data_IF_211825103735
#
_entry.id   IF_211825103735
#
_cell.length_a   1.000
_cell.length_b   1.000
_cell.length_c   1.000
_cell.angle_alpha   90.00
_cell.angle_beta   90.00
_cell.angle_gamma   90.00
#
_symmetry.space_group_name_H-M   'P 1'
#
loop_
_entity.id
_entity.type
_entity.pdbx_description
1 polymer ?
#
# COMPACT_ATOMS: atom_id res chain seq x y z
N UNK A 1 -38.25 4.91 -1.34
CA UNK A 1 -36.98 4.41 -0.89
C UNK A 1 -36.35 3.84 -1.36
N UNK A 2 -35.64 4.25 -2.74
CA UNK A 2 -34.32 3.81 -2.79
C UNK A 2 -33.25 3.34 -2.27
N UNK A 3 -33.09 1.92 -1.41
CA UNK A 3 -31.44 2.16 -1.05
C UNK A 3 -30.58 1.82 -2.45
N UNK A 4 -29.88 3.11 -2.06
CA UNK A 4 -28.68 3.45 -2.98
C UNK A 4 -27.39 2.26 -2.44
N UNK A 5 -27.62 1.10 -3.32
CA UNK A 5 -26.77 0.36 -3.10
C UNK A 5 -25.38 1.06 -3.42
N UNK A 6 -24.61 1.34 -2.00
CA UNK A 6 -23.51 2.19 -2.57
C UNK A 6 -21.68 0.43 -3.11
N UNK A 7 -22.73 0.78 -4.52
CA UNK A 7 -21.28 -0.11 -5.38
C UNK A 7 -20.27 0.88 -5.47
N UNK A 8 -19.30 0.29 -5.28
CA UNK A 8 -17.86 0.52 -5.04
C UNK A 8 -17.49 2.11 -5.65
N UNK A 9 -16.93 3.21 -5.06
CA UNK A 9 -16.32 4.15 -5.74
C UNK A 9 -16.22 4.01 -7.54
N UNK A 10 -17.24 4.73 -8.14
CA UNK A 10 -16.79 4.08 -9.58
C UNK A 10 -15.45 3.64 -10.45
N UNK A 11 -14.89 2.71 -10.11
CA UNK A 11 -13.26 2.54 -10.45
C UNK A 11 -12.86 3.78 -11.20
N UNK A 12 -13.44 4.56 -12.52
CA UNK A 12 -13.19 5.79 -13.40
C UNK A 12 -12.99 6.71 -12.39
N UNK A 13 -13.48 6.92 -11.36
CA UNK A 13 -13.15 8.48 -10.54
C UNK A 13 -11.85 8.10 -9.47
N UNK A 14 -11.79 7.33 -9.07
CA UNK A 14 -10.27 6.79 -8.52
C UNK A 14 -9.04 6.82 -9.78
N UNK A 15 -9.01 6.46 -10.57
CA UNK A 15 -8.34 7.14 -11.58
C UNK A 15 -8.11 7.95 -12.00
N UNK A 16 -9.19 8.39 -12.12
CA UNK A 16 -9.05 10.23 -12.54
C UNK A 16 -8.66 10.99 -11.37
N UNK A 17 -9.12 10.58 -9.89
CA UNK A 17 -8.32 11.01 -9.08
C UNK A 17 -6.90 10.94 -9.15
N UNK A 18 -6.45 9.83 -8.93
CA UNK A 18 -5.42 9.60 -8.75
C UNK A 18 -4.15 9.57 -10.26
N UNK A 19 -4.56 10.51 -11.28
CA UNK A 19 -4.06 10.91 -12.02
C UNK A 19 -3.78 12.86 -11.78
N UNK A 20 -5.07 13.26 -11.02
CA UNK A 20 -4.60 14.41 -10.62
C UNK A 20 -3.64 14.80 -9.91
N UNK A 21 -3.96 13.90 -8.43
CA UNK A 21 -2.72 13.42 -7.44
C UNK A 21 -1.39 13.45 -7.86
N UNK A 22 -1.37 12.48 -9.09
CA UNK A 22 -0.10 12.56 -9.81
C UNK A 22 0.39 13.72 -10.35
N UNK A 23 -0.18 14.18 -11.11
CA UNK A 23 0.66 15.61 -11.59
C UNK A 23 0.65 16.52 -10.14
N UNK A 24 -0.08 16.54 -9.29
CA UNK A 24 0.23 17.41 -7.83
C UNK A 24 1.68 17.00 -7.30
N UNK A 25 2.08 15.33 -7.47
CA UNK A 25 2.74 14.81 -6.99
C UNK A 25 4.29 15.02 -7.84
N UNK A 26 3.82 15.65 -8.78
CA UNK A 26 5.33 16.00 -9.94
C UNK A 26 5.77 17.29 -9.52
N UNK A 27 4.53 18.26 -8.98
CA UNK A 27 4.66 19.91 -8.51
C UNK A 27 5.26 19.88 -7.58
N UNK A 28 4.74 19.28 -6.34
CA UNK A 28 5.30 19.65 -5.29
C UNK A 28 6.19 18.45 -4.49
N UNK A 29 6.47 17.09 -4.78
CA UNK A 29 6.87 16.05 -4.76
C UNK A 29 5.86 14.96 -4.14
N UNK A 30 6.11 13.79 -3.54
CA UNK A 30 5.38 12.97 -3.14
C UNK A 30 5.01 13.48 -1.39
N UNK A 31 5.92 13.80 -0.87
CA UNK A 31 5.86 13.50 0.88
C UNK A 31 5.09 14.53 1.20
N UNK A 32 5.04 15.76 -0.05
CA UNK A 32 3.55 16.61 0.27
C UNK A 32 3.01 16.74 0.27
N UNK A 33 2.34 15.94 -0.63
CA UNK A 33 1.54 14.91 -0.92
C UNK A 33 0.54 14.34 0.07
N UNK A 34 1.30 13.46 0.15
CA UNK A 34 0.93 12.16 1.31
C UNK A 34 0.00 12.45 2.47
N UNK A 35 1.18 13.41 3.19
CA UNK A 35 0.70 14.03 4.42
C UNK A 35 -0.74 14.88 4.23
N UNK A 36 -1.42 15.27 3.33
CA UNK A 36 -2.99 15.27 3.11
C UNK A 36 -3.69 13.97 2.96
N UNK A 37 -3.51 13.54 2.52
CA UNK A 37 -3.94 11.46 2.57
C UNK A 37 -4.61 11.14 4.14
N UNK A 38 -5.96 10.92 4.13
CA UNK A 38 -6.21 10.24 5.11
C UNK A 38 -5.50 9.33 6.16
N UNK A 39 -4.90 9.56 7.36
CA UNK A 39 -4.19 8.50 8.19
C UNK A 39 -5.01 7.72 8.71
N UNK A 40 -6.15 7.18 8.61
CA UNK A 40 -7.17 6.34 9.27
C UNK A 40 -6.96 5.07 9.23
N UNK A 41 -6.41 4.13 10.23
CA UNK A 41 -6.45 2.52 10.36
C UNK A 41 -7.04 2.01 9.75
N UNK A 42 -8.73 1.97 9.40
CA UNK A 42 -10.06 1.74 9.28
C UNK A 42 -10.17 1.47 7.85
N UNK A 43 -9.44 2.46 7.17
CA UNK A 43 -9.27 2.50 5.93
C UNK A 43 -7.79 1.62 4.90
N UNK A 44 -7.10 1.52 5.64
CA UNK A 44 -5.46 0.71 5.76
C UNK A 44 -6.42 -0.87 4.73
N UNK A 45 -7.45 -1.31 5.33
CA UNK A 45 -7.84 -2.75 4.61
C UNK A 45 -8.59 -2.30 3.05
N UNK A 46 -9.07 -1.13 3.14
CA UNK A 46 -9.96 -1.32 2.02
C UNK A 46 -8.54 0.06 0.47
N UNK A 47 -8.19 0.19 1.11
CA UNK A 47 -6.54 0.77 0.20
C UNK A 47 -5.66 -0.26 -0.63
N UNK A 48 -5.64 -1.24 0.44
CA UNK A 48 -4.61 -2.93 0.06
C UNK A 48 -6.05 -3.57 -0.48
N UNK A 49 -7.09 -3.73 -0.92
CA UNK A 49 -8.09 -4.27 -1.18
C UNK A 49 -8.23 -3.67 -2.94
N UNK A 50 -8.18 -2.05 -2.76
CA UNK A 50 -7.81 -1.33 -4.10
C UNK A 50 -7.07 -1.73 -5.23
N UNK A 51 -5.60 -2.00 -3.99
CA UNK A 51 -4.81 -2.14 -4.74
C UNK A 51 -4.62 -3.90 -4.88
N UNK A 52 -4.96 -4.45 -4.96
CA UNK A 52 -5.19 -5.78 -5.35
C UNK A 52 -6.05 -5.70 -6.53
N UNK A 53 -7.35 -5.40 -6.34
CA UNK A 53 -8.21 -5.00 -7.28
C UNK A 53 -7.69 -4.16 -8.68
N UNK A 54 -7.18 -3.56 -8.46
CA UNK A 54 -6.48 -2.68 -9.71
C UNK A 54 -5.03 -2.78 -10.51
N UNK A 55 -4.37 -4.08 -10.01
CA UNK A 55 -3.22 -5.20 -10.85
C UNK A 55 -4.01 -5.53 -12.35
N UNK A 56 -5.00 -5.57 -12.27
CA UNK A 56 -5.84 -6.14 -13.41
C UNK A 56 -6.67 -4.90 -14.51
N UNK A 57 -6.21 -3.85 -13.72
CA UNK A 57 -6.58 -2.46 -14.99
C UNK A 57 -5.25 -1.72 -14.70
N UNK A 58 -4.81 -1.53 -15.82
CA UNK A 58 -3.48 -1.08 -16.17
C UNK A 58 -3.13 0.86 -16.14
N UNK A 59 -3.79 1.19 -15.14
CA UNK A 59 -3.21 2.18 -14.40
C UNK A 59 -2.15 2.21 -13.51
N UNK A 60 -0.86 2.48 -13.80
CA UNK A 60 0.16 2.75 -12.72
C UNK A 60 0.27 3.88 -11.90
N UNK A 61 -0.81 4.78 -11.98
CA UNK A 61 -0.63 6.26 -11.38
C UNK A 61 -1.94 5.59 -10.21
N UNK A 62 -2.70 5.19 -10.43
CA UNK A 62 -3.68 4.33 -9.16
C UNK A 62 -2.36 3.71 -8.15
N UNK A 63 -1.86 2.56 -8.93
CA UNK A 63 -0.89 2.11 -8.07
C UNK A 63 0.00 2.81 -7.09
N UNK A 64 0.28 3.47 -7.78
CA UNK A 64 1.69 4.65 -7.22
C UNK A 64 0.64 5.68 -5.95
N UNK A 65 -0.26 6.06 -6.10
CA UNK A 65 -0.81 6.59 -5.33
C UNK A 65 -1.52 5.74 -3.94
N UNK A 66 -1.51 4.60 -4.48
CA UNK A 66 -2.23 3.35 -3.53
C UNK A 66 -1.16 2.93 -2.46
N UNK A 67 -0.11 2.77 -2.86
CA UNK A 67 1.18 2.74 -2.56
C UNK A 67 1.95 3.77 -1.18
N UNK A 68 1.75 4.64 -2.21
CA UNK A 68 2.04 5.91 -1.22
C UNK A 68 1.38 6.32 0.07
N UNK A 69 -0.26 5.96 -0.22
CA UNK A 69 -1.25 6.01 0.91
C UNK A 69 -0.95 5.16 2.33
N UNK A 70 -0.72 3.41 1.57
CA UNK A 70 -0.36 2.86 2.51
C UNK A 70 0.87 2.56 3.26
N UNK A 71 1.71 3.52 2.53
CA UNK A 71 3.09 4.18 2.90
C UNK A 71 3.38 4.85 4.16
N UNK A 72 2.03 5.95 4.09
CA UNK A 72 1.50 6.63 5.36
C UNK A 72 0.91 6.19 6.83
N UNK A 73 -0.08 5.45 6.03
CA UNK A 73 -1.22 4.81 6.82
C UNK A 73 -0.27 3.70 7.79
N UNK A 74 0.27 2.84 7.42
CA UNK A 74 1.41 1.53 7.69
C UNK A 74 2.37 2.81 9.28
N UNK A 75 2.32 4.30 8.86
CA UNK A 75 3.86 4.60 9.72
C UNK A 75 2.75 4.73 10.98
N UNK A 76 1.21 5.17 10.66
CA UNK A 76 0.85 5.60 12.10
C UNK A 76 0.29 4.09 12.68
N UNK A 77 -0.20 3.29 11.86
CA UNK A 77 -0.53 1.48 12.62
C UNK A 77 0.93 1.29 13.12
N UNK A 78 2.20 1.83 12.80
CA UNK A 78 3.14 1.35 13.66
C UNK A 78 3.28 2.28 15.16
N UNK A 79 2.78 3.61 14.94
CA UNK A 79 3.19 4.75 16.44
C UNK A 79 2.21 4.47 17.61
N UNK A 80 1.15 3.38 17.44
CA UNK A 80 0.40 3.13 18.46
C UNK A 80 0.81 2.01 18.90
N UNK A 81 0.97 2.30 20.68
CA UNK A 81 1.18 0.98 21.53
C UNK A 81 -0.31 -0.06 21.15
N UNK A 82 -1.09 -0.16 20.70
CA UNK A 82 -2.33 -0.76 20.92
C UNK A 82 -1.79 -2.30 20.68
N UNK A 83 -0.84 -2.56 21.02
CA UNK A 83 -0.15 -4.27 20.99
C UNK A 83 -0.97 -5.58 20.51
N UNK A 84 -2.32 -5.83 21.52
CA UNK A 84 -2.62 -7.01 22.15
C UNK A 84 -3.70 -7.33 20.52
N UNK A 85 -5.02 -6.81 20.41
CA UNK A 85 -5.31 -6.89 18.95
C UNK A 85 -5.11 -7.04 17.91
N UNK A 86 -4.40 -5.98 17.34
CA UNK A 86 -3.70 -5.60 15.92
C UNK A 86 -2.25 -6.62 15.79
N UNK A 87 -2.13 -6.99 16.72
CA UNK A 87 -0.45 -8.28 16.54
C UNK A 87 -0.82 -9.12 15.87
N UNK A 88 -2.08 -9.68 15.92
CA UNK A 88 -3.12 -10.94 14.87
C UNK A 88 -3.46 -9.98 13.32
N UNK A 89 -3.67 -8.78 13.70
CA UNK A 89 -4.45 -8.35 12.43
C UNK A 89 -3.02 -7.76 11.47
N UNK A 90 -2.40 -7.12 12.02
CA UNK A 90 -1.14 -6.31 11.53
C UNK A 90 -0.44 -7.57 11.31
N UNK A 91 -0.26 -8.92 11.59
CA UNK A 91 0.26 -10.23 10.96
C UNK A 91 -0.48 -10.48 9.67
N UNK A 92 -1.20 -10.45 9.45
CA UNK A 92 -2.79 -11.01 8.76
C UNK A 92 -2.09 -9.93 7.19
N UNK A 93 -2.84 -8.90 8.02
CA UNK A 93 -2.45 -7.37 6.81
C UNK A 93 -0.74 -7.59 6.70
N UNK A 94 0.06 -7.39 7.20
CA UNK A 94 1.50 -7.88 6.72
C UNK A 94 1.85 -8.48 5.71
N UNK A 95 1.67 -9.90 5.76
CA UNK A 95 1.65 -11.02 4.79
C UNK A 95 1.08 -10.56 4.03
N UNK A 96 -0.14 -10.17 3.84
CA UNK A 96 -1.24 -9.51 2.38
C UNK A 96 -0.06 -8.48 1.74
N UNK A 97 -0.10 -7.48 2.42
CA UNK A 97 0.87 -6.12 2.25
C UNK A 97 2.34 -6.66 1.29
N UNK A 98 3.09 -7.36 1.80
CA UNK A 98 4.31 -7.88 1.52
C UNK A 98 4.15 -8.56 0.37
N UNK A 99 3.22 -9.58 0.34
CA UNK A 99 2.67 -10.25 -1.30
C UNK A 99 1.96 -9.31 -2.48
N UNK A 100 1.31 -8.35 -1.92
CA UNK A 100 1.08 -7.08 -3.04
C UNK A 100 2.36 -6.62 -3.10
N UNK A 101 3.34 -6.21 -2.31
CA UNK A 101 4.61 -5.16 -2.41
C UNK A 101 5.50 -5.91 -3.34
N UNK A 102 5.73 -6.97 -2.80
CA UNK A 102 6.57 -8.28 -4.13
C UNK A 102 5.91 -7.94 -5.43
N UNK A 103 5.52 -8.15 -5.61
CA UNK A 103 4.50 -8.49 -7.03
C UNK A 103 4.59 -6.52 -7.52
N UNK A 104 4.22 -5.51 -7.16
CA UNK A 104 4.80 -4.27 -7.51
C UNK A 104 6.26 -4.31 -7.61
N UNK A 105 6.87 -4.73 -6.83
CA UNK A 105 8.40 -4.23 -6.52
C UNK A 105 9.20 -5.29 -8.29
N UNK A 106 8.34 -6.08 -8.69
CA UNK A 106 9.11 -6.50 -10.34
C UNK A 106 8.22 -5.51 -11.49
N UNK A 107 7.74 -4.61 -11.32
CA UNK A 107 7.03 -3.64 -12.22
C UNK A 107 8.13 -2.38 -12.75
N UNK A 108 8.49 -2.30 -13.76
CA UNK A 108 9.32 -1.38 -14.22
C UNK A 108 9.15 0.04 -14.00
N UNK A 109 7.99 0.12 -13.49
CA UNK A 109 7.40 1.51 -13.03
C UNK A 109 7.75 1.90 -12.03
N UNK A 110 7.03 3.54 -12.16
CA UNK A 110 7.51 4.63 -10.70
C UNK A 110 6.77 3.52 -9.67
N UNK A 111 5.84 3.10 -9.55
CA UNK A 111 5.11 1.72 -8.54
C UNK A 111 6.16 1.28 -8.32
N UNK A 112 7.62 1.12 -8.40
CA UNK A 112 8.82 -0.27 -7.66
C UNK A 112 9.54 0.70 -6.92
N UNK A 113 9.54 2.28 -6.90
CA UNK A 113 10.71 3.25 -5.78
C UNK A 113 9.10 3.53 -4.68
N UNK A 114 7.79 3.80 -5.03
CA UNK A 114 6.94 3.84 -3.84
C UNK A 114 6.69 2.31 -3.45
N UNK A 115 6.57 1.22 -3.73
CA UNK A 115 7.38 -0.02 -2.94
C UNK A 115 8.05 -0.18 -2.66
N UNK A 116 9.48 0.07 -2.87
CA UNK A 116 10.51 0.17 -2.06
C UNK A 116 10.72 1.03 -0.98
N UNK A 117 9.85 2.29 -1.10
CA UNK A 117 9.76 3.39 -0.11
C UNK A 117 8.28 2.81 1.08
N UNK A 118 7.85 2.29 0.62
CA UNK A 118 6.98 1.70 1.63
C UNK A 118 7.53 0.13 2.39
N UNK A 119 8.11 -0.56 1.44
CA UNK A 119 9.43 -1.54 2.70
C UNK A 119 10.54 -1.42 3.17
N UNK A 120 10.75 -0.01 2.58
CA UNK A 120 11.84 0.63 3.82
C UNK A 120 11.47 1.25 4.60
N UNK A 121 10.03 2.11 5.05
CA UNK A 121 9.69 2.40 6.04
C UNK A 121 8.96 1.02 6.98
N UNK A 122 8.52 0.23 6.37
CA UNK A 122 7.76 -1.28 7.20
C UNK A 122 8.45 -2.07 7.79
N UNK A 123 10.06 -1.75 6.93
CA UNK A 123 11.06 -3.21 7.89
C UNK A 123 11.92 -2.06 8.69
N UNK A 124 12.01 -0.51 9.15
CA UNK A 124 12.51 0.44 9.71
C UNK A 124 12.34 -0.28 11.19
N UNK A 125 11.16 -0.91 11.68
CA UNK A 125 11.04 -1.17 12.92
C UNK A 125 11.27 -2.39 13.47
N UNK A 126 12.85 -1.99 14.48
CA UNK A 126 12.66 -3.49 15.09
C UNK A 126 12.17 -4.80 15.41
N UNK A 127 10.94 -4.60 15.48
CA UNK A 127 9.74 -5.92 16.05
C UNK A 127 9.20 -6.67 14.49
N UNK A 128 9.46 -5.79 13.15
CA UNK A 128 9.30 -6.34 11.91
C UNK A 128 10.37 -6.87 11.19
N UNK A 129 11.63 -6.31 12.13
CA UNK A 129 12.68 -7.00 11.80
C UNK A 129 12.85 -8.57 11.47
N UNK A 130 12.63 -8.75 13.03
CA UNK A 130 12.67 -9.64 13.28
C UNK A 130 11.68 -11.13 13.27
N UNK A 131 10.86 -10.90 12.95
CA UNK A 131 9.62 -11.93 13.08
C UNK A 131 9.12 -11.99 11.47
N UNK A 132 9.11 -10.47 10.08
CA UNK A 132 8.92 -10.39 9.19
C UNK A 132 9.83 -10.60 8.20
N UNK A 133 10.91 -10.17 8.48
CA UNK A 133 11.83 -9.94 7.49
C UNK A 133 12.50 -11.20 7.04
N UNK A 134 12.69 -12.29 7.33
CA UNK A 134 13.09 -13.57 7.14
C UNK A 134 12.07 -14.18 6.05
N UNK A 135 10.70 -14.21 6.41
CA UNK A 135 9.51 -14.70 5.37
C UNK A 135 9.88 -13.77 4.27
N UNK A 136 10.23 -12.58 4.28
CA UNK A 136 10.17 -11.78 3.32
C UNK A 136 11.04 -12.04 1.91
N UNK A 137 12.35 -12.33 2.80
CA UNK A 137 13.40 -12.76 2.10
C UNK A 137 13.08 -13.87 1.30
N UNK A 138 12.48 -15.04 1.88
CA UNK A 138 12.23 -16.34 1.37
C UNK A 138 11.44 -16.15 0.35
N UNK A 139 9.83 -15.44 0.36
CA UNK A 139 9.37 -15.39 -0.58
C UNK A 139 9.68 -14.21 -1.92
N UNK A 140 11.06 -13.21 -1.32
CA UNK A 140 11.24 -12.63 -2.30
C UNK A 140 12.45 -13.96 -3.68
N UNK A 141 13.17 -14.57 -2.93
CA UNK A 141 13.73 -15.82 -3.57
C UNK A 141 12.84 -16.45 -4.12
N UNK A 142 12.13 -16.90 -3.68
CA UNK A 142 11.16 -17.61 -4.36
C UNK A 142 10.56 -16.95 -5.33
N UNK A 143 10.02 -15.59 -5.48
CA UNK A 143 9.53 -14.55 -7.17
C UNK A 143 10.68 -14.73 -7.84
N UNK A 144 11.88 -14.81 -7.38
CA UNK A 144 12.98 -14.39 -8.79
C UNK A 144 13.13 -15.84 -8.76
N UNK A 145 13.12 -16.74 -8.53
CA UNK A 145 13.57 -18.31 -9.24
C UNK A 145 12.03 -18.50 -10.14
N UNK A 146 10.97 -18.06 -9.55
CA UNK A 146 9.71 -18.45 -10.89
C UNK A 146 9.37 -17.32 -12.18
N UNK A 147 10.09 -16.17 -11.94
CA UNK A 147 9.94 -14.92 -12.63
C UNK A 147 11.41 -15.16 -14.13
#
# INVERSE_FOLDING_TARGET
KKEIQLNEPSKLIIDESSKYICHLVKIKGFKYIVQYLPHDITEFEQVLKLLQNNGDTNSWQTNFILLLWLSNICILLLDQNHHETLESQVNKVSENLLKSTIACLFTSDKCQDACAFLLAKFMSRRDLQTKVLPSFFDELITYMKDA
#
